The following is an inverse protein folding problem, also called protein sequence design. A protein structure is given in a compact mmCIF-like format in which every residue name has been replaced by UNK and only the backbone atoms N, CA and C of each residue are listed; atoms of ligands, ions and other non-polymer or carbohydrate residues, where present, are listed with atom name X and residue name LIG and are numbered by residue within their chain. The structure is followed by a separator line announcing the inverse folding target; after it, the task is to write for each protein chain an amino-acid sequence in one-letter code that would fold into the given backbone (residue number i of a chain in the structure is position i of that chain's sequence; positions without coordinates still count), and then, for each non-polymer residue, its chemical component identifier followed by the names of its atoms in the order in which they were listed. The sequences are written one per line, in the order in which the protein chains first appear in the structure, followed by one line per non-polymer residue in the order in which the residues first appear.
data_IF_462150371139
#
_entry.id   IF_462150371139
#
_cell.length_a   1.000
_cell.length_b   1.000
_cell.length_c   1.000
_cell.angle_alpha   90.00
_cell.angle_beta   90.00
_cell.angle_gamma   90.00
#
_symmetry.space_group_name_H-M   'P 1'
#
loop_
_entity.id
_entity.type
_entity.pdbx_description
1 polymer ?
#
# COMPACT_ATOMS: atom_id res chain seq x y z
N UNK A 1 -6.37 18.10 -28.65
CA UNK A 1 -6.94 16.63 -28.22
C UNK A 1 -6.39 16.54 -26.56
N UNK A 2 -7.24 16.37 -26.42
CA UNK A 2 -7.50 15.89 -24.97
C UNK A 2 -6.87 14.43 -24.71
N UNK A 3 -5.42 14.54 -24.00
CA UNK A 3 -5.12 13.45 -23.75
C UNK A 3 -5.53 12.47 -22.53
N UNK A 4 -5.49 11.29 -22.96
CA UNK A 4 -6.61 10.50 -21.82
C UNK A 4 -5.39 10.51 -20.92
N UNK A 5 -5.44 10.46 -20.08
CA UNK A 5 -4.73 10.33 -18.52
C UNK A 5 -4.53 8.55 -18.93
N UNK A 6 -3.62 7.94 -18.42
CA UNK A 6 -3.97 6.87 -18.12
C UNK A 6 -4.30 6.41 -16.87
N UNK A 7 -4.77 5.01 -16.46
CA UNK A 7 -5.35 5.18 -15.87
C UNK A 7 -4.61 3.72 -14.79
N UNK A 8 -4.77 4.35 -13.26
CA UNK A 8 -3.74 3.12 -11.83
C UNK A 8 -5.03 3.12 -10.84
N UNK A 9 -5.02 1.81 -10.64
CA UNK A 9 -6.13 1.35 -9.43
C UNK A 9 -4.05 0.50 -8.50
N UNK A 10 -4.99 0.98 -7.15
CA UNK A 10 -4.25 0.32 -6.04
C UNK A 10 -4.83 0.21 -4.58
N UNK A 11 -4.56 -0.70 -3.88
CA UNK A 11 -5.68 -1.10 -3.06
C UNK A 11 -4.73 -1.38 -1.45
N UNK A 12 -4.70 -0.80 -0.12
CA UNK A 12 -4.33 -1.20 0.68
C UNK A 12 -5.24 -1.99 1.44
N UNK A 13 -4.65 -2.79 2.80
CA UNK A 13 -5.58 -3.93 3.66
C UNK A 13 -5.92 -2.72 5.13
N UNK A 14 -6.73 -2.77 5.44
CA UNK A 14 -7.16 -1.75 6.77
C UNK A 14 -6.49 -2.89 7.73
N UNK A 15 -5.34 -2.77 8.15
CA UNK A 15 -4.65 -3.37 9.10
C UNK A 15 -4.15 -3.51 10.34
N UNK A 16 -4.59 -2.09 10.38
CA UNK A 16 -4.22 -0.72 11.78
C UNK A 16 -3.67 0.22 11.15
N UNK A 17 -2.95 1.03 12.21
CA UNK A 17 -2.24 2.11 11.97
C UNK A 17 -1.18 2.42 10.98
N UNK A 18 -1.54 3.23 10.34
CA UNK A 18 -0.12 3.67 9.18
C UNK A 18 1.34 3.65 9.68
N UNK A 19 2.30 3.51 9.40
CA UNK A 19 3.62 3.84 9.52
C UNK A 19 4.10 4.61 8.35
N UNK A 20 5.63 5.11 8.75
CA UNK A 20 6.52 5.44 7.44
C UNK A 20 6.80 4.53 6.21
N UNK A 21 6.54 3.60 6.82
CA UNK A 21 6.89 2.29 5.54
C UNK A 21 5.96 2.46 4.45
N UNK A 22 4.50 2.52 4.60
CA UNK A 22 3.57 3.16 4.06
C UNK A 22 3.12 4.43 3.63
N UNK A 23 3.82 5.25 4.01
CA UNK A 23 3.69 6.89 3.65
C UNK A 23 4.68 7.20 2.54
N UNK A 24 6.00 6.65 3.24
CA UNK A 24 7.22 6.64 2.22
C UNK A 24 7.16 5.36 0.96
N UNK A 25 6.61 4.26 0.95
CA UNK A 25 6.49 3.43 0.28
C UNK A 25 5.43 3.33 -0.82
N UNK A 26 3.95 4.46 -0.58
CA UNK A 26 3.24 4.12 -1.07
C UNK A 26 2.39 4.87 -1.08
N UNK A 27 2.21 5.62 -0.16
CA UNK A 27 0.87 7.58 -0.11
C UNK A 27 1.58 8.13 -1.03
N UNK A 28 3.06 8.35 -0.44
CA UNK A 28 3.82 9.57 -1.21
C UNK A 28 3.74 9.24 -2.98
N UNK A 29 3.73 8.41 -3.09
CA UNK A 29 3.52 7.70 -4.55
C UNK A 29 2.28 8.25 -5.52
N UNK A 30 1.16 7.52 -4.49
CA UNK A 30 -0.37 7.70 -4.71
C UNK A 30 -0.43 9.15 -4.98
N UNK A 31 -0.18 10.63 -4.01
CA UNK A 31 -0.47 11.54 -4.09
C UNK A 31 0.16 12.05 -4.87
N UNK A 32 1.22 11.72 -5.73
CA UNK A 32 1.88 12.45 -7.48
C UNK A 32 1.05 11.87 -8.49
N UNK A 33 0.38 10.63 -8.31
CA UNK A 33 -0.05 9.98 -9.43
C UNK A 33 -1.36 10.56 -9.49
N UNK A 34 -2.18 11.13 -8.65
CA UNK A 34 -3.66 11.27 -8.79
C UNK A 34 -3.93 13.05 -9.28
N UNK A 35 -2.53 13.40 -9.74
CA UNK A 35 -1.78 14.78 -10.41
C UNK A 35 -2.07 14.27 -11.63
N UNK A 36 -1.23 13.38 -12.23
CA UNK A 36 -1.03 12.25 -13.75
C UNK A 36 -2.50 11.36 -14.08
N UNK A 37 -2.29 10.94 -13.09
CA UNK A 37 -3.19 9.60 -13.64
C UNK A 37 -4.58 9.67 -13.33
N UNK A 38 -5.71 8.71 -13.69
CA UNK A 38 -6.83 8.64 -13.38
C UNK A 38 -7.07 7.23 -12.53
N UNK A 39 -6.77 8.09 -11.30
CA UNK A 39 -6.95 7.14 -9.67
C UNK A 39 -7.22 6.72 -9.12
N UNK A 40 -7.66 5.18 -8.75
CA UNK A 40 -8.46 4.59 -8.21
C UNK A 40 -7.39 3.96 -6.83
N UNK A 41 -8.31 4.09 -5.35
CA UNK A 41 -7.05 3.99 -4.30
C UNK A 41 -8.50 3.39 -3.56
N UNK A 42 -8.25 2.14 -3.06
CA UNK A 42 -9.26 1.40 -2.30
C UNK A 42 -8.88 0.86 -1.12
N UNK A 43 -9.65 1.03 -0.27
CA UNK A 43 -9.67 0.01 1.32
C UNK A 43 -9.54 -1.12 1.02
N UNK A 44 -9.09 -2.34 0.89
CA UNK A 44 -9.15 -3.76 0.23
C UNK A 44 -9.96 -4.42 1.76
N UNK A 45 -11.22 -3.87 2.41
CA UNK A 45 -11.76 -4.79 3.70
C UNK A 45 -12.18 -6.37 3.09
N UNK A 46 -12.28 -6.73 1.88
CA UNK A 46 -12.69 -8.20 1.85
C UNK A 46 -11.05 -9.03 1.65
N UNK A 47 -10.24 -8.25 1.24
CA UNK A 47 -8.63 -8.92 1.79
C UNK A 47 -8.63 -8.99 2.84
N UNK A 48 -8.81 -8.21 3.72
CA UNK A 48 -8.32 -8.29 5.02
C UNK A 48 -9.23 -8.88 5.92
N UNK A 49 -10.30 -9.03 5.54
CA UNK A 49 -11.43 -10.82 6.08
C UNK A 49 -11.21 -12.12 5.66
N UNK A 50 -9.97 -12.12 4.54
CA UNK A 50 -9.12 -13.57 4.24
C UNK A 50 -8.26 -14.31 5.80
N UNK A 51 -7.47 -13.42 5.89
CA UNK A 51 -6.31 -13.68 7.05
C UNK A 51 -7.13 -12.96 8.84
N UNK A 52 -8.47 -12.15 8.74
CA UNK A 52 -8.57 -11.72 9.99
C UNK A 52 -10.12 -12.20 9.77
N UNK A 53 -10.62 -13.26 9.46
CA UNK A 53 -12.09 -13.80 9.59
C UNK A 53 -12.57 -14.57 11.22
N UNK A 54 -11.20 -14.86 11.77
CA UNK A 54 -11.50 -15.83 13.51
C UNK A 54 -11.87 -13.91 14.14
N UNK A 55 -11.30 -12.91 14.12
CA UNK A 55 -11.66 -11.90 14.84
C UNK A 55 -11.66 -10.64 13.44
N UNK A 56 -12.96 -9.95 12.88
CA UNK A 56 -12.83 -9.19 12.50
C UNK A 56 -13.32 -7.63 12.95
N UNK A 57 -13.45 -7.39 14.38
CA UNK A 57 -14.00 -6.90 15.53
C UNK A 57 -13.52 -5.17 14.87
N UNK A 58 -11.79 -5.28 14.33
CA UNK A 58 -11.25 -4.38 14.02
C UNK A 58 -11.25 -3.47 12.52
N UNK A 59 -12.17 -4.50 11.74
CA UNK A 59 -12.16 -3.98 10.22
C UNK A 59 -12.83 -2.73 9.96
N UNK A 60 -14.17 -2.90 10.56
CA UNK A 60 -14.63 -1.57 10.30
C UNK A 60 -14.04 0.08 10.54
N UNK A 61 -12.96 -0.15 12.08
CA UNK A 61 -12.22 0.83 12.61
C UNK A 61 -11.35 1.17 11.75
N UNK A 62 -10.62 0.28 11.59
CA UNK A 62 -9.57 0.28 10.50
C UNK A 62 -9.69 1.23 9.05
N UNK A 63 -10.75 0.92 8.58
CA UNK A 63 -11.27 1.17 7.48
C UNK A 63 -11.41 2.58 7.39
N UNK A 64 -11.91 3.34 8.33
CA UNK A 64 -12.47 4.61 8.71
C UNK A 64 -11.10 5.40 8.52
N UNK A 65 -10.21 5.03 9.86
CA UNK A 65 -8.79 5.59 10.16
C UNK A 65 -8.02 5.89 8.68
N UNK A 66 -7.91 4.28 7.94
CA UNK A 66 -6.96 4.30 6.82
C UNK A 66 -7.40 5.45 6.01
N UNK A 67 -9.26 6.01 5.58
CA UNK A 67 -9.44 6.70 4.97
C UNK A 67 -8.78 7.91 5.22
N UNK A 68 -8.94 8.20 6.78
CA UNK A 68 -8.90 9.81 7.45
C UNK A 68 -7.25 9.83 7.25
N UNK A 69 -6.70 8.75 7.29
CA UNK A 69 -5.18 8.84 7.03
C UNK A 69 -4.64 9.61 5.47
N UNK A 70 -5.08 8.66 4.69
CA UNK A 70 -4.85 8.90 2.91
C UNK A 70 -5.07 10.55 2.74
N UNK A 71 -6.34 10.48 3.13
CA UNK A 71 -7.01 12.31 3.21
C UNK A 71 -5.80 13.18 4.13
N UNK A 72 -5.64 13.29 5.09
CA UNK A 72 -4.94 13.25 5.66
C UNK A 72 -3.55 13.91 5.00
N UNK A 73 -2.98 12.93 4.32
CA UNK A 73 -1.39 12.56 3.90
C UNK A 73 -1.66 13.10 2.69
N UNK A 74 -3.07 13.82 1.88
CA UNK A 74 -3.00 14.48 0.79
C UNK A 74 -3.20 14.09 -0.22
N UNK A 75 -4.31 12.59 -0.29
CA UNK A 75 -5.13 12.57 -1.15
C UNK A 75 -6.38 13.05 -1.02
N UNK A 76 -6.49 13.84 -2.38
CA UNK A 76 -7.62 14.90 -2.74
C UNK A 76 -8.43 13.98 -3.85
N UNK A 77 -9.78 13.76 -3.01
CA UNK A 77 -10.99 12.77 -3.43
C UNK A 77 -11.52 14.07 -4.25
N UNK A 78 -11.25 15.16 -5.29
CA UNK A 78 -11.34 15.83 -6.31
C UNK A 78 -10.20 14.88 -7.08
N UNK A 79 -9.33 14.74 -6.95
CA UNK A 79 -8.46 14.23 -8.18
C UNK A 79 -8.31 13.26 -8.68
N UNK A 80 -8.89 12.12 -7.48
CA UNK A 80 -8.70 10.54 -7.18
C UNK A 80 -9.93 10.00 -6.68
N UNK A 81 -10.34 8.72 -7.23
CA UNK A 81 -11.54 8.31 -6.81
C UNK A 81 -10.65 7.11 -5.19
N UNK A 82 -11.48 7.57 -4.00
CA UNK A 82 -11.20 7.00 -2.65
C UNK A 82 -12.73 5.95 -2.03
N UNK A 83 -12.79 4.59 -1.89
CA UNK A 83 -13.75 4.28 -2.21
C UNK A 83 -13.32 2.51 -1.16
N UNK A 84 -14.42 2.50 -0.65
CA UNK A 84 -14.26 0.55 0.25
C UNK A 84 -14.23 -0.60 -1.13
N UNK A 85 -13.32 -1.52 -0.99
CA UNK A 85 -14.22 -2.81 -1.60
C UNK A 85 -15.20 -3.17 -2.12
N UNK A 86 -15.74 -3.31 -0.09
CA UNK A 86 -16.81 -3.95 -0.33
C UNK A 86 -18.08 -3.25 -0.40
N UNK A 87 -17.72 -1.67 -0.87
CA UNK A 87 -18.91 -0.97 -1.32
C UNK A 87 -19.17 -1.60 -2.71
N UNK A 88 -18.15 -1.65 -3.44
CA UNK A 88 -18.50 -1.71 -4.68
C UNK A 88 -18.42 -3.65 -5.40
N UNK A 89 -20.03 -3.69 -4.96
CA UNK A 89 -20.19 -5.44 -5.56
C UNK A 89 -19.57 -6.10 -6.67
N UNK A 90 -19.20 -5.59 -7.78
CA UNK A 90 -19.02 -5.95 -8.99
C UNK A 90 -17.39 -6.49 -8.51
N UNK A 91 -16.37 -6.19 -7.79
CA UNK A 91 -15.12 -6.68 -7.47
C UNK A 91 -15.65 -8.54 -6.79
N UNK A 92 -16.23 -8.51 -5.97
CA UNK A 92 -17.28 -9.69 -6.00
C UNK A 92 -17.65 -10.54 -6.87
N UNK A 93 -18.60 -9.90 -8.13
CA UNK A 93 -19.34 -11.08 -8.60
C UNK A 93 -18.28 -11.35 -9.84
N UNK A 94 -17.15 -10.32 -10.28
CA UNK A 94 -16.07 -10.61 -11.07
C UNK A 94 -14.71 -11.91 -10.59
N UNK A 95 -15.00 -11.47 -9.37
CA UNK A 95 -13.74 -12.55 -8.87
C UNK A 95 -14.65 -13.62 -8.92
N UNK A 96 -15.83 -14.36 -8.40
CA UNK A 96 -16.35 -15.44 -8.66
C UNK A 96 -16.28 -16.08 -10.26
N UNK A 97 -16.44 -14.96 -11.21
CA UNK A 97 -16.57 -15.41 -12.63
C UNK A 97 -15.24 -15.69 -12.84
N UNK A 98 -13.76 -14.98 -12.19
CA UNK A 98 -12.97 -15.65 -13.02
C UNK A 98 -12.18 -16.83 -12.05
N UNK A 99 -12.32 -17.09 -10.58
CA UNK A 99 -12.34 -18.26 -10.59
C UNK A 99 -12.81 -19.87 -11.10
N UNK A 100 -14.08 -19.47 -11.97
CA UNK A 100 -14.29 -20.24 -12.84
C UNK A 100 -13.33 -20.88 -13.68
N UNK A 101 -12.69 -20.28 -14.03
CA UNK A 101 -11.54 -20.31 -15.45
C UNK A 101 -10.21 -20.42 -14.43
N UNK A 102 -9.28 -20.13 -13.43
CA UNK A 102 -8.58 -19.90 -12.88
C UNK A 102 -8.02 -21.61 -12.71
N UNK A 103 -7.24 -22.10 -12.63
CA UNK A 103 -6.77 -23.39 -12.30
C UNK A 103 -6.23 -23.17 -10.83
N UNK A 104 -6.60 -24.44 -10.15
CA UNK A 104 -6.43 -24.11 -8.75
C UNK A 104 -4.74 -24.36 -8.40
N UNK A 105 -3.93 -25.10 -9.51
CA UNK A 105 -2.57 -25.28 -8.97
C UNK A 105 -1.68 -23.54 -9.52
N UNK A 106 -2.33 -22.55 -10.31
CA UNK A 106 -1.66 -21.51 -10.38
C UNK A 106 -1.94 -21.11 -9.21
N UNK A 107 -2.35 -21.48 -8.24
CA UNK A 107 -3.35 -20.09 -6.90
C UNK A 107 -2.41 -21.23 -5.79
N UNK A 108 -1.84 -22.55 -5.74
CA UNK A 108 -1.16 -23.12 -4.70
C UNK A 108 0.30 -23.03 -5.07
N UNK A 109 0.92 -22.49 -6.72
CA UNK A 109 2.16 -22.11 -6.99
C UNK A 109 2.46 -21.07 -6.22
N UNK A 110 1.49 -19.90 -5.80
CA UNK A 110 1.63 -18.69 -5.27
C UNK A 110 2.56 -18.88 -4.02
N UNK A 111 3.68 -18.37 -4.00
CA UNK A 111 4.98 -18.38 -3.07
C UNK A 111 4.41 -17.68 -1.89
N UNK A 112 3.89 -16.45 -1.56
CA UNK A 112 3.29 -16.13 -0.97
C UNK A 112 2.04 -16.52 0.13
N UNK A 113 1.09 -17.47 -0.67
CA UNK A 113 0.69 -18.00 -0.31
C UNK A 113 1.08 -19.92 0.63
N UNK A 114 2.33 -20.05 0.56
CA UNK A 114 3.07 -21.09 1.54
C UNK A 114 3.77 -20.29 2.50
N UNK A 115 4.33 -19.39 1.61
CA UNK A 115 5.07 -18.40 3.27
C UNK A 115 4.36 -18.22 4.38
N UNK A 116 3.14 -17.39 4.18
CA UNK A 116 2.39 -17.22 5.28
C UNK A 116 1.80 -18.23 5.95
N UNK A 117 1.26 -19.26 5.45
CA UNK A 117 1.27 -20.70 5.89
C UNK A 117 2.46 -21.04 6.89
N UNK A 118 3.25 -21.23 6.63
CA UNK A 118 4.35 -21.28 7.31
C UNK A 118 4.83 -20.17 8.50
N UNK A 119 4.47 -18.72 8.36
CA UNK A 119 4.94 -17.57 8.95
C UNK A 119 3.89 -17.56 9.85
N UNK A 120 2.70 -17.41 9.73
CA UNK A 120 1.68 -17.36 10.43
C UNK A 120 0.88 -18.88 11.17
N UNK A 121 1.27 -18.85 12.40
CA UNK A 121 1.21 -20.27 13.01
C UNK A 121 -0.03 -20.09 14.30
N UNK A 122 -0.80 -18.68 14.34
CA UNK A 122 -1.60 -18.34 14.92
C UNK A 122 -2.90 -18.38 14.68
N UNK A 123 -2.90 -18.52 13.01
CA UNK A 123 -4.26 -18.62 12.46
C UNK A 123 -4.48 -19.47 11.38
N UNK A 124 -5.84 -20.12 11.14
CA UNK A 124 -5.27 -21.26 10.17
C UNK A 124 -6.18 -20.74 8.79
N UNK A 125 -5.07 -20.24 7.89
CA UNK A 125 -5.22 -19.98 6.77
C UNK A 125 -5.35 -21.15 5.25
N UNK A 126 -5.68 -22.70 5.98
CA UNK A 126 -6.06 -23.26 4.90
C UNK A 126 -7.47 -23.10 4.29
N UNK A 127 -8.12 -21.95 4.20
CA UNK A 127 -9.23 -21.71 4.09
C UNK A 127 -9.01 -21.26 2.77
N UNK A 128 -10.34 -21.44 2.03
CA UNK A 128 -10.85 -21.38 0.21
C UNK A 128 -10.62 -19.60 0.05
N UNK A 129 -11.08 -18.67 1.31
CA UNK A 129 -11.10 -17.22 1.15
C UNK A 129 -9.66 -16.97 0.79
N UNK A 130 -8.70 -17.70 1.59
CA UNK A 130 -7.08 -17.16 1.33
C UNK A 130 -6.73 -18.07 0.23
N UNK A 131 -6.76 -19.11 0.06
CA UNK A 131 -6.54 -19.54 -1.47
C UNK A 131 -6.54 -18.68 -2.41
N UNK A 132 -7.96 -18.19 -2.33
CA UNK A 132 -8.45 -17.58 -3.75
C UNK A 132 -8.35 -16.07 -3.49
N UNK A 133 -7.52 -15.35 -2.79
CA UNK A 133 -7.68 -13.73 -2.69
C UNK A 133 -6.72 -13.41 -4.02
N UNK A 134 -5.53 -14.09 -4.76
CA UNK A 134 -5.42 -13.86 -5.96
C UNK A 134 -6.34 -13.20 -7.15
N UNK A 135 -7.48 -14.32 -6.92
CA UNK A 135 -8.23 -13.95 -7.93
C UNK A 135 -9.23 -12.59 -7.54
N UNK A 136 -9.71 -12.61 -6.50
CA UNK A 136 -9.96 -11.33 -6.15
C UNK A 136 -9.56 -10.09 -5.98
N UNK A 137 -7.87 -9.96 -5.87
CA UNK A 137 -7.23 -9.15 -6.38
C UNK A 137 -7.23 -9.03 -7.65
N UNK A 138 -6.77 -9.88 -8.81
CA UNK A 138 -6.96 -9.53 -10.12
C UNK A 138 -8.80 -9.12 -10.65
N UNK A 139 -10.03 -9.55 -9.68
CA UNK A 139 -10.99 -8.37 -10.17
C UNK A 139 -10.52 -7.44 -10.22
N UNK A 140 -10.23 -6.87 -8.92
CA UNK A 140 -9.94 -5.46 -8.16
C UNK A 140 -9.08 -4.76 -9.27
N UNK A 141 -8.25 -5.17 -9.75
CA UNK A 141 -7.15 -4.72 -11.03
C UNK A 141 -8.53 -4.59 -12.18
N UNK A 142 -8.54 -5.23 -12.93
CA UNK A 142 -9.45 -5.42 -14.26
C UNK A 142 -10.34 -4.97 -14.57
N UNK A 143 -11.70 -4.67 -13.26
CA UNK A 143 -12.58 -3.83 -13.29
C UNK A 143 -12.47 -2.69 -13.76
N UNK A 144 -11.18 -1.98 -13.21
CA UNK A 144 -11.11 -0.86 -13.65
C UNK A 144 -10.13 -0.47 -15.31
N UNK A 145 -9.79 -1.76 -15.88
CA UNK A 145 -9.04 -1.89 -17.21
C UNK A 145 -7.59 -0.67 -17.39
N UNK A 146 -6.96 -0.83 -16.05
CA UNK A 146 -5.70 -0.13 -15.80
C UNK A 146 -5.02 -0.05 -16.89
N UNK A 147 -3.86 1.04 -17.09
CA UNK A 147 -2.41 0.85 -17.73
C UNK A 147 -1.68 0.31 -17.09
N UNK A 148 -1.44 0.95 -15.72
CA UNK A 148 -0.69 0.65 -14.96
C UNK A 148 -1.04 0.31 -13.04
N UNK A 149 -0.21 -0.62 -12.40
CA UNK A 149 -0.46 -1.00 -11.25
C UNK A 149 0.67 -0.69 -10.84
N UNK A 150 0.73 0.47 -9.61
CA UNK A 150 2.03 0.38 -8.51
C UNK A 150 2.35 -0.46 -7.60
N UNK A 151 2.92 -1.17 -7.60
CA UNK A 151 3.27 -2.22 -6.82
C UNK A 151 4.83 -1.95 -6.27
N UNK A 152 4.60 -2.82 -5.22
CA UNK A 152 6.30 -3.01 -4.89
C UNK A 152 6.82 -4.63 -5.67
N UNK A 153 8.27 -4.65 -5.43
CA UNK A 153 8.66 -5.52 -6.18
C UNK A 153 7.94 -6.89 -5.43
N UNK A 154 7.71 -7.09 -4.17
CA UNK A 154 7.60 -8.34 -3.67
C UNK A 154 5.82 -8.51 -3.83
N UNK A 155 5.41 -7.30 -4.76
CA UNK A 155 3.51 -8.17 -5.21
C UNK A 155 3.84 -8.11 -6.98
N UNK A 156 5.05 -8.54 -7.59
CA UNK A 156 5.36 -8.59 -8.75
C UNK A 156 4.85 -9.55 -9.51
N UNK A 157 4.20 -10.37 -8.82
CA UNK A 157 4.12 -12.08 -9.19
C UNK A 157 2.64 -12.22 -8.51
N UNK A 158 1.87 -11.61 -7.85
CA UNK A 158 0.60 -11.31 -7.91
C UNK A 158 0.06 -10.60 -9.07
N UNK A 159 0.68 -9.89 -9.55
CA UNK A 159 0.78 -8.94 -10.84
C UNK A 159 0.61 -9.89 -12.33
N UNK A 160 1.49 -10.77 -12.17
CA UNK A 160 1.74 -11.31 -13.40
C UNK A 160 0.75 -12.75 -13.08
N UNK A 161 -0.01 -13.45 -12.06
CA UNK A 161 -1.12 -14.07 -12.28
C UNK A 161 -2.26 -13.29 -12.01
N UNK A 162 -2.69 -11.92 -12.28
CA UNK A 162 -3.77 -10.95 -12.86
C UNK A 162 -3.32 -11.37 -14.22
N UNK A 163 -2.35 -11.07 -14.75
CA UNK A 163 -2.06 -10.44 -16.08
C UNK A 163 -2.39 -11.87 -16.87
N UNK A 164 -2.24 -13.55 -16.16
CA UNK A 164 -2.62 -14.97 -16.69
C UNK A 164 -3.88 -15.08 -16.39
N UNK A 165 -4.63 -14.30 -15.88
CA UNK A 165 -6.29 -14.79 -15.23
C UNK A 165 -6.62 -13.90 -16.24
N UNK A 166 -6.02 -12.51 -16.97
CA UNK A 166 -6.80 -12.05 -17.58
C UNK A 166 -6.61 -12.14 -19.31
N UNK A 167 -5.29 -12.72 -19.75
CA UNK A 167 -5.13 -13.36 -21.23
C UNK A 167 -5.94 -14.57 -21.39
N UNK A 168 -6.04 -15.63 -20.14
CA UNK A 168 -7.17 -17.03 -20.01
C UNK A 168 -8.12 -16.59 -20.71
N UNK A 169 -8.81 -15.32 -19.42
CA UNK A 169 -10.19 -14.57 -19.82
C UNK A 169 -10.28 -14.54 -21.65
N UNK A 170 -9.63 -13.51 -21.75
CA UNK A 170 -9.66 -13.26 -23.26
C UNK A 170 -9.62 -14.22 -24.61
N UNK A 171 -8.56 -15.41 -24.17
CA UNK A 171 -8.65 -16.55 -24.86
C UNK A 171 -9.66 -16.77 -25.02
N UNK A 172 -10.67 -17.33 -24.00
CA UNK A 172 -11.83 -18.10 -24.04
C UNK A 172 -13.15 -17.53 -24.33
N UNK A 173 -13.21 -16.24 -24.11
CA UNK A 173 -14.42 -15.76 -24.40
C UNK A 173 -13.96 -14.66 -25.49
N UNK A 174 -13.38 -14.34 -25.67
CA UNK A 174 -12.94 -12.97 -26.54
C UNK A 174 -12.26 -11.56 -25.91
N UNK A 175 -11.62 -10.67 -26.33
CA UNK A 175 -11.55 -9.48 -25.99
C UNK A 175 -12.37 -9.08 -25.00
N UNK A 176 -12.42 -8.77 -23.48
CA UNK A 176 -12.57 -7.35 -23.04
C UNK A 176 -11.67 -7.01 -21.20
N UNK A 177 -10.36 -7.65 -20.99
CA UNK A 177 -9.38 -7.08 -20.16
C UNK A 177 -8.69 -7.00 -21.12
N UNK A 178 -7.95 -5.37 -20.74
CA UNK A 178 -6.63 -4.72 -21.05
C UNK A 178 -5.59 -5.24 -20.14
N UNK A 179 -4.76 -6.08 -20.42
CA UNK A 179 -3.47 -6.64 -19.90
C UNK A 179 -2.92 -5.51 -18.93
N UNK A 180 -2.73 -4.92 -17.96
CA UNK A 180 -1.89 -4.32 -17.04
C UNK A 180 -0.53 -4.34 -16.81
N UNK A 181 0.20 -3.70 -16.87
CA UNK A 181 1.82 -3.59 -17.05
C UNK A 181 2.17 -3.67 -15.20
N UNK A 182 2.70 -3.54 -14.41
CA UNK A 182 3.11 -3.72 -13.18
C UNK A 182 4.45 -2.13 -13.01
N UNK A 183 3.89 -1.22 -12.64
CA UNK A 183 4.74 -0.11 -12.38
C UNK A 183 5.05 0.08 -11.12
N UNK A 184 6.84 -0.02 -11.15
CA UNK A 184 7.79 -0.15 -9.83
C UNK A 184 7.95 0.92 -9.34
N UNK A 185 7.92 1.92 -8.29
CA UNK A 185 7.86 3.27 -8.35
C UNK A 185 9.50 3.44 -8.44
N UNK A 186 10.14 4.21 -8.80
CA UNK A 186 11.72 4.81 -8.51
C UNK A 186 11.96 5.88 -7.51
N UNK A 187 10.52 6.31 -6.87
CA UNK A 187 10.50 7.18 -5.55
C UNK A 187 10.02 6.39 -4.84
N UNK A 188 10.47 5.56 -3.43
CA UNK A 188 9.85 4.80 -2.65
C UNK A 188 11.00 4.46 -2.08
N UNK A 189 11.17 5.14 -0.33
CA UNK A 189 11.95 4.48 0.59
C UNK A 189 12.00 3.42 1.15
N UNK A 190 12.29 2.38 0.49
CA UNK A 190 12.11 1.06 1.59
C UNK A 190 12.85 1.14 3.36
N UNK A 191 11.39 1.13 3.80
CA UNK A 191 11.82 1.86 5.19
C UNK A 191 12.25 0.52 5.94
N UNK A 192 13.45 0.13 6.78
CA UNK A 192 13.12 -0.93 7.59
C UNK A 192 12.97 -0.73 9.36
N UNK A 193 12.58 -1.42 10.14
CA UNK A 193 12.78 -1.11 11.50
C UNK A 193 13.85 -0.46 11.81
N UNK A 194 13.23 0.36 12.91
CA UNK A 194 14.74 1.27 13.54
C UNK A 194 15.19 0.37 14.46
N UNK A 195 14.78 -0.88 15.21
CA UNK A 195 15.24 -1.46 15.95
C UNK A 195 16.00 -2.97 15.06
N UNK A 196 15.50 -3.12 14.54
CA UNK A 196 16.21 -4.67 13.23
C UNK A 196 16.01 -4.20 12.13
N UNK A 197 17.38 -3.09 11.65
CA UNK A 197 17.24 -2.57 10.24
C UNK A 197 17.59 -3.86 8.70
N UNK A 198 17.17 -4.89 9.11
CA UNK A 198 17.71 -6.31 8.67
C UNK A 198 16.04 -6.34 7.61
N UNK A 199 15.10 -5.88 8.63
CA UNK A 199 13.78 -6.37 8.40
C UNK A 199 12.45 -5.33 8.20
N UNK A 200 11.96 -5.38 7.65
CA UNK A 200 11.21 -4.21 7.05
C UNK A 200 10.35 -3.42 8.30
N UNK A 201 10.24 -2.49 8.03
CA UNK A 201 9.48 -1.66 9.13
C UNK A 201 8.09 -2.29 9.12
N UNK A 202 7.36 -2.51 10.03
CA UNK A 202 6.06 -3.67 10.36
C UNK A 202 5.45 -3.16 11.46
N UNK A 203 4.25 -3.36 11.46
CA UNK A 203 3.44 -3.30 12.86
C UNK A 203 3.44 -4.32 13.73
N UNK A 204 4.34 -5.57 13.18
CA UNK A 204 3.95 -6.56 13.85
C UNK A 204 5.83 -6.93 14.53
N UNK A 205 6.35 -5.29 14.45
CA UNK A 205 7.74 -5.20 15.26
C UNK A 205 7.80 -5.62 16.65
N UNK A 206 8.56 -6.61 16.74
CA UNK A 206 8.59 -7.07 18.49
C UNK A 206 8.99 -5.67 19.64
N UNK A 207 10.15 -5.05 18.95
CA UNK A 207 10.42 -3.51 19.88
C UNK A 207 9.29 -2.38 19.26
N UNK A 208 8.51 -2.12 20.04
CA UNK A 208 7.54 -0.55 20.02
C UNK A 208 8.43 0.57 19.39
N UNK A 209 9.71 0.51 19.53
CA UNK A 209 10.51 1.88 19.40
C UNK A 209 11.00 1.54 17.60
N UNK A 210 11.10 0.11 17.34
CA UNK A 210 10.75 -0.15 15.46
C UNK A 210 10.36 0.36 14.45
N UNK A 211 8.97 0.44 14.78
CA UNK A 211 7.58 1.23 14.52
C UNK A 211 7.03 2.59 14.37
N UNK A 212 7.66 3.86 13.46
CA UNK A 212 7.15 4.80 13.86
C UNK A 212 5.78 4.85 12.76
N UNK A 213 4.75 5.63 13.41
CA UNK A 213 3.43 5.12 13.10
C UNK A 213 3.30 6.98 12.82
N UNK A 214 2.45 7.25 11.74
CA UNK A 214 2.09 8.59 11.40
C UNK A 214 1.67 9.74 12.15
N UNK A 215 1.04 9.08 13.28
CA UNK A 215 0.38 9.85 14.11
C UNK A 215 1.31 9.94 15.71
N UNK A 216 2.40 9.44 15.51
CA UNK A 216 3.22 9.23 16.33
C UNK A 216 3.47 10.75 17.16
N UNK A 217 3.25 11.42 18.42
CA UNK A 217 3.79 12.92 19.35
C UNK A 217 5.17 12.53 18.96
N UNK A 218 5.35 14.05 18.25
CA UNK A 218 6.63 14.21 17.98
C UNK A 218 7.99 13.73 19.06
N UNK A 219 7.44 14.27 20.20
CA UNK A 219 8.55 13.28 21.74
C UNK A 219 8.68 11.97 21.18
N UNK A 220 7.76 11.45 20.89
CA UNK A 220 7.46 10.04 20.56
C UNK A 220 8.34 9.38 19.93
N UNK A 221 8.42 9.93 17.97
CA UNK A 221 9.08 10.30 17.45
C UNK A 221 10.41 10.36 17.79
N UNK A 222 11.01 11.96 18.00
CA UNK A 222 12.50 11.80 18.59
C UNK A 222 12.92 10.79 19.53
N UNK A 223 12.30 10.19 20.56
CA UNK A 223 12.56 9.04 21.40
C UNK A 223 13.25 8.11 20.19
N UNK A 224 12.26 7.24 19.50
CA UNK A 224 12.32 6.19 18.51
C UNK A 224 13.52 6.63 17.57
N UNK A 225 13.93 7.36 17.28
CA UNK A 225 15.23 8.08 16.44
C UNK A 225 16.28 7.79 17.30
N UNK A 226 16.16 8.51 18.45
CA UNK A 226 17.68 8.79 19.67
C UNK A 226 17.96 6.84 19.45
N UNK A 227 17.05 6.34 19.88
CA UNK A 227 17.11 4.74 20.38
C UNK A 227 17.33 3.65 18.88
N UNK A 228 17.21 4.33 18.19
CA UNK A 228 17.72 3.53 16.43
C UNK A 228 18.97 2.97 16.49
N UNK A 229 19.12 1.34 15.99
CA UNK A 229 20.08 1.16 15.69
C UNK A 229 21.34 1.25 14.80
N UNK A 230 22.32 1.86 15.29
CA UNK A 230 23.15 1.80 14.47
C UNK A 230 24.59 1.04 14.85
N UNK A 231 25.85 0.90 14.10
CA UNK A 231 27.16 0.62 14.57
C UNK A 231 27.62 1.40 15.58
N UNK A 232 29.01 1.14 15.88
CA UNK A 232 29.63 1.40 16.63
C UNK A 232 31.42 2.17 15.90
N UNK A 233 31.22 2.60 15.08
CA UNK A 233 31.80 3.30 14.14
C UNK A 233 32.15 4.65 14.91
N UNK A 234 32.97 5.28 15.06
CA UNK A 234 33.80 6.53 15.28
C UNK A 234 34.08 7.52 14.52
N UNK A 235 34.33 7.34 13.42
CA UNK A 235 34.96 7.72 12.22
C UNK A 235 34.56 7.22 11.02
N UNK A 236 33.90 8.16 9.73
CA UNK A 236 32.84 8.27 9.36
C UNK A 236 31.71 7.55 9.51
N UNK A 237 31.06 8.13 10.81
CA UNK A 237 29.99 7.07 11.01
C UNK A 237 28.90 7.45 10.13
N UNK A 238 28.66 8.84 9.53
CA UNK A 238 27.26 8.44 8.26
C UNK A 238 27.83 8.18 7.13
N UNK A 239 28.03 7.18 6.47
CA UNK A 239 28.09 6.50 5.15
C UNK A 239 27.35 5.44 4.91
N UNK A 240 26.26 5.37 3.76
CA UNK A 240 25.88 4.77 2.91
C UNK A 240 26.29 3.39 2.67
N UNK A 241 26.03 2.69 3.62
CA UNK A 241 26.31 1.10 2.86
C UNK A 241 25.53 0.14 3.83
N UNK A 242 24.71 -0.29 2.82
CA UNK A 242 23.36 -0.89 3.29
C UNK A 242 23.97 -2.93 3.69
N UNK A 243 25.49 -3.03 3.55
CA UNK A 243 26.02 -4.39 4.11
C UNK A 243 26.57 -4.20 5.57
N UNK A 244 27.47 -3.34 5.72
CA UNK A 244 28.20 -2.99 6.88
C UNK A 244 27.30 -2.12 8.08
N UNK A 245 26.52 -1.19 7.40
CA UNK A 245 25.81 -0.31 8.25
C UNK A 245 24.38 0.12 7.91
N UNK A 246 23.87 -1.93 7.72
CA UNK A 246 21.93 -1.74 7.35
C UNK A 246 21.23 -0.52 8.33
N UNK A 247 21.77 -0.29 9.89
CA UNK A 247 21.31 0.80 10.43
C UNK A 247 21.16 2.17 9.89
N UNK A 248 22.36 2.78 9.67
CA UNK A 248 22.52 3.98 9.02
C UNK A 248 21.83 3.99 7.78
N UNK A 249 22.20 3.35 7.10
CA UNK A 249 21.86 3.22 6.17
C UNK A 249 20.18 3.51 5.35
N UNK A 250 19.23 2.70 6.60
CA UNK A 250 18.17 2.87 6.82
C UNK A 250 17.58 4.62 7.14
N UNK A 251 18.48 4.75 8.39
CA UNK A 251 18.34 6.70 8.67
C UNK A 251 18.72 7.74 7.75
N UNK A 252 19.71 7.37 6.75
CA UNK A 252 19.94 7.95 5.84
C UNK A 252 18.79 7.85 4.26
N UNK A 253 18.75 6.68 4.65
CA UNK A 253 17.11 6.61 3.15
C UNK A 253 15.80 7.23 3.96
N UNK A 254 15.48 7.12 5.34
CA UNK A 254 15.01 8.04 5.89
C UNK A 254 14.70 9.54 5.83
N UNK A 255 16.39 10.37 6.04
CA UNK A 255 16.38 11.60 6.03
C UNK A 255 16.12 12.11 4.54
N UNK A 256 16.57 11.38 3.30
CA UNK A 256 16.94 11.35 1.94
C UNK A 256 15.39 11.95 1.81
N UNK A 257 14.80 10.70 2.59
CA UNK A 257 12.86 10.78 1.93
C UNK A 257 12.01 12.01 2.03
N UNK A 258 12.69 12.06 3.45
CA UNK A 258 11.91 13.78 4.14
C UNK A 258 12.55 15.05 3.29
N UNK A 259 13.84 15.05 3.18
CA UNK A 259 14.87 16.52 2.83
C UNK A 259 14.57 16.80 1.36
N UNK A 260 14.35 15.43 0.49
CA UNK A 260 14.88 15.27 -0.96
C UNK A 260 16.69 15.32 -0.82
N UNK A 261 17.41 15.27 0.23
CA UNK A 261 18.92 15.03 -0.20
C UNK A 261 19.39 13.91 -0.63
N UNK A 262 20.09 14.31 -1.62
CA UNK A 262 21.04 12.86 -1.56
C UNK A 262 22.27 12.16 -1.05
N UNK A 263 22.42 11.09 -0.51
CA UNK A 263 23.33 10.39 -0.01
C UNK A 263 25.24 10.89 -0.11
N UNK A 264 25.42 11.45 -1.07
CA UNK A 264 26.62 12.22 -0.70
C UNK A 264 26.31 13.52 -0.14
N UNK A 265 25.10 13.95 -0.15
CA UNK A 265 24.51 15.47 0.50
C UNK A 265 24.55 15.25 1.95
N UNK A 266 23.94 14.25 2.03
CA UNK A 266 24.37 13.42 3.82
C UNK A 266 25.35 13.41 4.33
N UNK A 267 26.01 12.53 3.47
CA UNK A 267 27.60 12.13 4.11
C UNK A 267 28.17 13.77 3.87
N UNK A 268 28.27 14.53 3.17
CA UNK A 268 28.83 16.04 3.27
C UNK A 268 28.51 16.75 4.64
N UNK A 269 27.32 17.11 4.73
CA UNK A 269 26.37 17.62 5.78
C UNK A 269 27.13 17.00 7.20
N UNK A 270 27.16 15.45 7.36
CA UNK A 270 27.60 15.07 8.85
C UNK A 270 29.04 14.37 8.89
N UNK A 271 29.95 15.35 7.97
CA UNK A 271 31.40 14.68 7.80
C UNK A 271 31.74 15.53 9.20
N UNK A 272 32.47 14.25 10.23
CA UNK A 272 33.18 14.40 11.24
C UNK A 272 32.11 15.01 12.38
N UNK A 273 30.72 14.66 12.12
CA UNK A 273 29.62 14.71 13.47
C UNK A 273 28.96 13.29 13.82
N UNK A 274 29.51 12.58 15.07
CA UNK A 274 28.57 11.31 15.19
C UNK A 274 27.40 11.09 14.79
N UNK A 275 26.52 9.83 15.58
CA UNK A 275 25.41 9.19 15.79
C UNK A 275 24.28 10.39 16.62
N UNK A 276 25.38 11.01 17.29
CA UNK A 276 24.55 11.43 18.30
C UNK A 276 24.03 13.20 17.63
N UNK A 277 24.41 13.61 16.66
CA UNK A 277 23.89 14.44 16.24
C UNK A 277 22.90 14.68 14.68
N UNK A 278 23.49 13.22 14.05
CA UNK A 278 22.53 12.45 12.98
C UNK A 278 21.20 12.21 13.19
N UNK A 279 21.09 11.14 14.32
CA UNK A 279 20.06 10.63 14.46
C UNK A 279 18.90 11.53 14.81
N UNK A 280 19.49 12.43 16.01
CA UNK A 280 18.18 13.75 16.36
C UNK A 280 17.76 14.81 14.71
N UNK A 281 18.73 14.63 14.15
CA UNK A 281 18.34 15.73 12.56
C UNK A 281 17.34 14.45 11.47
N UNK A 282 17.43 13.34 11.80
CA UNK A 282 16.69 12.20 11.37
C UNK A 282 15.27 12.39 11.64
N UNK A 283 14.93 12.42 13.04
CA UNK A 283 13.72 12.46 13.79
C UNK A 283 13.45 13.70 13.53
N UNK A 284 13.96 14.95 13.61
CA UNK A 284 13.69 16.06 13.58
C UNK A 284 13.26 16.23 12.30
N UNK A 285 13.47 16.04 11.10
CA UNK A 285 13.30 16.11 9.56
C UNK A 285 11.67 15.01 9.37
N UNK A 286 11.62 13.70 9.93
CA UNK A 286 10.32 13.01 10.07
C UNK A 286 9.10 13.74 11.04
N UNK A 287 9.48 14.17 12.14
CA UNK A 287 8.59 15.24 12.67
C UNK A 287 8.32 16.43 12.49
N UNK A 288 8.71 17.17 11.28
CA UNK A 288 8.10 18.12 10.22
C UNK A 288 7.58 17.54 9.00
N UNK A 289 7.59 16.65 8.70
CA UNK A 289 7.33 15.25 7.13
C UNK A 289 6.11 15.39 7.58
N UNK A 290 6.00 14.76 8.77
CA UNK A 290 4.18 14.21 9.44
C UNK A 290 3.92 15.23 10.18
N UNK A 291 4.17 16.40 10.63
CA UNK A 291 3.36 17.28 11.29
C UNK A 291 1.89 18.19 10.51
N UNK A 292 2.06 18.30 9.39
CA UNK A 292 1.02 18.42 8.11
C UNK A 292 -0.33 17.78 7.96
N UNK A 293 0.45 15.95 8.45
CA UNK A 293 -0.40 14.98 8.29
C UNK A 293 -1.61 15.08 9.43
N UNK A 294 -0.59 15.36 10.73
CA UNK A 294 -1.29 15.50 12.39
C UNK A 294 -2.19 16.07 12.19
N UNK A 295 -1.77 17.59 11.59
CA UNK A 295 -2.42 18.84 11.59
C UNK A 295 -3.94 18.70 11.38
N UNK A 296 -3.53 18.05 10.21
CA UNK A 296 -5.14 17.46 9.21
C UNK A 296 -5.67 16.78 9.31
N UNK A 297 -5.43 15.48 10.38
CA UNK A 297 -6.18 14.51 11.19
C UNK A 297 -6.75 14.98 12.09
N UNK A 298 -6.28 16.31 12.76
CA UNK A 298 -7.03 16.66 13.60
C UNK A 298 -8.22 17.26 13.69
N UNK A 299 -8.36 17.94 12.19
CA UNK A 299 -8.90 18.36 11.39
C UNK A 299 -10.20 17.68 10.78
N UNK A 300 -9.89 16.43 10.35
CA UNK A 300 -10.87 15.53 9.81
C UNK A 300 -11.40 14.75 11.20
N UNK A 301 -11.20 14.39 11.98
CA UNK A 301 -11.67 14.21 13.26
C UNK A 301 -12.97 14.41 13.77
N UNK A 302 -12.95 16.12 13.46
CA UNK A 302 -14.24 17.01 13.95
C UNK A 302 -15.28 16.86 12.65
N UNK A 303 -15.19 16.15 11.45
CA UNK A 303 -16.26 15.95 10.02
C UNK A 303 -16.20 15.28 9.50
N UNK A 304 -16.77 14.10 10.20
CA UNK A 304 -16.88 12.30 10.42
C UNK A 304 -17.77 12.70 9.03
N UNK A 305 -18.84 13.26 9.09
CA UNK A 305 -19.74 13.21 7.57
C UNK A 305 -19.13 13.63 6.52
N UNK A 306 -17.88 14.62 6.22
CA UNK A 306 -17.08 14.65 5.17
C UNK A 306 -16.53 13.39 4.92
N UNK A 307 -15.68 12.82 5.63
CA UNK A 307 -14.81 11.16 5.40
C UNK A 307 -15.86 10.11 4.82
N UNK A 308 -17.30 10.01 5.35
CA UNK A 308 -18.38 9.05 5.11
C UNK A 308 -18.49 9.45 3.22
N UNK A 309 -18.73 11.10 3.47
CA UNK A 309 -19.40 11.71 1.95
C UNK A 309 -17.98 11.04 0.73
N UNK A 310 -16.70 10.91 1.21
CA UNK A 310 -15.69 10.95 0.64
C UNK A 310 -15.43 9.53 0.09
N UNK A 311 -16.04 8.51 0.73
CA UNK A 311 -15.76 6.83 0.51
C UNK A 311 -17.03 6.68 -0.01
N UNK A 312 -18.11 7.05 0.12
CA UNK A 312 -19.67 7.30 -0.51
C UNK A 312 -19.56 7.79 -2.20
N UNK A 313 -18.94 8.71 -2.22
CA UNK A 313 -19.14 9.65 -3.53
C UNK A 313 -17.97 8.36 -4.91
N UNK A 314 -16.98 8.05 -3.76
CA UNK A 314 -16.04 7.31 -4.80
C UNK A 314 -16.55 6.05 -5.01
N UNK A 315 -17.34 5.30 -3.86
CA UNK A 315 -17.92 3.89 -4.09
C UNK A 315 -18.98 4.17 -5.56
N UNK A 316 -19.64 5.34 -5.42
CA UNK A 316 -20.55 5.32 -6.49
C UNK A 316 -19.75 5.73 -8.12
N UNK A 317 -18.39 6.31 -8.03
CA UNK A 317 -17.58 6.70 -9.18
C UNK A 317 -17.20 5.52 -9.42
N UNK A 318 -16.76 4.72 -8.86
CA UNK A 318 -16.10 3.35 -8.58
C UNK A 318 -16.80 1.96 -9.19
N UNK A 319 -18.17 1.92 -9.04
CA UNK A 319 -19.10 0.98 -9.28
C UNK A 319 -19.53 0.99 -11.01
N UNK A 320 -19.59 2.81 -11.02
CA UNK A 320 -20.08 2.93 -12.59
C UNK A 320 -19.19 2.38 -13.35
N UNK A 321 -17.84 2.54 -13.23
CA UNK A 321 -16.83 1.82 -14.11
C UNK A 321 -16.60 0.44 -14.34
N UNK A 322 -16.67 0.00 -12.79
CA UNK A 322 -16.55 -1.54 -12.44
C UNK A 322 -17.89 -1.65 -13.71
N UNK A 323 -19.27 -1.51 -13.23
CA UNK A 323 -19.96 -2.10 -14.06
C UNK A 323 -20.15 -2.31 -15.29
N UNK A 324 -19.56 -0.83 -16.39
CA UNK A 324 -19.40 -1.13 -17.74
C UNK A 324 -18.54 -1.91 -17.91
N UNK A 325 -17.00 -2.23 -17.25
CA UNK A 325 -16.62 -3.75 -17.25
C UNK A 325 -17.19 -4.93 -17.04
N UNK A 326 -17.93 -4.99 -16.32
CA UNK A 326 -18.65 -6.66 -15.72
C UNK A 326 -19.95 -6.99 -16.95
N UNK A 327 -20.35 -6.11 -17.45
CA UNK A 327 -21.32 -5.65 -18.56
C UNK A 327 -20.45 -6.78 -19.68
N UNK A 328 -19.97 -6.09 -20.09
CA UNK A 328 -18.54 -6.46 -21.00
C UNK A 328 -18.36 -8.63 -20.52
N UNK A 329 -18.14 -8.41 -19.56
CA UNK A 329 -17.94 -9.97 -18.71
C UNK A 329 -19.32 -10.82 -19.07
N UNK A 330 -20.41 -10.16 -18.59
CA UNK A 330 -21.55 -10.94 -18.29
C UNK A 330 -21.57 -11.48 -20.17
N UNK A 331 -21.89 -10.19 -21.25
CA UNK A 331 -22.52 -10.64 -22.31
C UNK A 331 -21.31 -11.96 -22.90
N UNK A 332 -20.04 -11.41 -22.81
CA UNK A 332 -19.29 -12.67 -23.25
C UNK A 332 -19.54 -14.28 -22.65
N UNK A 333 -19.31 -14.23 -21.40
CA UNK A 333 -19.73 -15.51 -21.08
C UNK A 333 -21.30 -16.17 -21.09
N UNK A 334 -21.91 -15.11 -22.15
CA UNK A 334 -22.97 -15.77 -22.09
C UNK A 334 -24.65 -15.79 -21.09
N UNK A 335 -24.34 -14.45 -20.67
CA UNK A 335 -25.12 -14.37 -19.19
C UNK A 335 -26.42 -13.58 -19.84
N UNK A 336 -27.12 -13.28 -19.06
CA UNK A 336 -28.98 -12.82 -19.97
C UNK A 336 -28.38 -11.23 -19.32
N UNK A 337 -28.14 -10.12 -20.01
CA UNK A 337 -27.56 -8.66 -19.78
C UNK A 337 -29.14 -8.21 -18.76
N UNK A 338 -28.61 -7.70 -17.61
CA UNK A 338 -29.16 -6.86 -16.51
C UNK A 338 -29.94 -6.03 -17.28
#
# INVERSE_FOLDING_TARGET
MSTVRPRTVSGMRPTGPLHLGHYFGVLKNWVELQHTEEAYFFVADWHALTSDYADPSNIATNVEEMVKDWVAAGLDPEKCVIFRQSAVKEHAELSLLLSMITPVSWLERNPTYKEQQQQITNKDLGNAGFLCYPVLMAADILLYQPDYIPVGSDQKQHVELCRDVATRFNNIYGDVFKIPEPYIPTVGARVMSLSSPENKMSKSDKDPNGTVYLLDRPEDIMRKFKKAVTDSDTERCVRFDVESKPGVANLMSIYSACTGKTFAQIEAEFEGKGYGAFKPAVGEAVVETLRPIREETERLLKDKAYLESVYKAGAEKASYIANKTLRKVYKKVGFVAK
#
